data_IF_004198203124
#
_entry.id   IF_004198203124
#
_cell.length_a   1.000
_cell.length_b   1.000
_cell.length_c   1.000
_cell.angle_alpha   90.00
_cell.angle_beta   90.00
_cell.angle_gamma   90.00
#
_symmetry.space_group_name_H-M   'P 1'
#
loop_
_entity.id
_entity.type
_entity.pdbx_description
1 polymer ?
#
# COMPACT_ATOMS: atom_id res chain seq x y z
N UNK A 1 -7.42 -16.93 14.87
CA UNK A 1 -7.00 -17.08 13.28
C UNK A 1 -6.44 -14.95 12.62
N UNK A 2 -6.33 -14.53 13.91
CA UNK A 2 -6.57 -13.30 13.44
C UNK A 2 -5.32 -12.49 14.18
N UNK A 3 -4.64 -13.17 15.12
CA UNK A 3 -3.21 -12.74 15.34
C UNK A 3 -1.85 -12.93 14.50
N UNK A 4 -1.84 -14.01 13.45
CA UNK A 4 -0.83 -13.79 12.30
C UNK A 4 -1.04 -12.96 10.83
N UNK A 5 -2.02 -12.21 11.40
CA UNK A 5 -2.12 -11.12 10.15
C UNK A 5 -2.01 -9.72 10.58
N UNK A 6 -1.57 -9.78 11.98
CA UNK A 6 -1.23 -8.57 12.47
C UNK A 6 0.66 -8.55 12.48
N UNK A 7 1.08 -9.61 12.80
CA UNK A 7 2.22 -9.34 12.14
C UNK A 7 3.00 -9.24 11.44
N UNK A 8 2.11 -10.07 9.93
CA UNK A 8 2.25 -9.82 8.87
C UNK A 8 2.39 -8.49 8.16
N UNK A 9 1.62 -8.03 8.90
CA UNK A 9 1.07 -6.51 7.81
C UNK A 9 2.28 -5.02 8.52
N UNK A 10 2.51 -5.63 9.72
CA UNK A 10 3.41 -4.67 10.87
C UNK A 10 5.23 -4.97 9.44
N UNK A 11 4.90 -6.23 9.42
CA UNK A 11 6.30 -6.70 8.75
C UNK A 11 6.32 -5.75 7.56
N UNK A 12 5.36 -6.15 6.79
CA UNK A 12 4.98 -5.71 5.40
C UNK A 12 4.98 -3.90 5.59
N UNK A 13 4.72 -3.23 6.28
CA UNK A 13 4.65 -1.58 6.18
C UNK A 13 6.20 -1.59 6.52
N UNK A 14 6.99 -1.89 7.51
CA UNK A 14 8.15 -2.29 8.13
C UNK A 14 9.10 -2.19 7.15
N UNK A 15 8.75 -3.10 6.07
CA UNK A 15 9.91 -2.98 4.91
C UNK A 15 9.97 -2.02 3.82
N UNK A 16 8.81 -1.17 4.10
CA UNK A 16 8.89 0.23 3.48
C UNK A 16 9.93 1.11 3.70
N UNK A 17 9.86 0.63 5.19
CA UNK A 17 10.52 1.66 6.21
C UNK A 17 12.41 1.23 5.85
N UNK A 18 12.80 0.29 5.51
CA UNK A 18 13.70 -0.27 5.41
C UNK A 18 14.32 0.28 3.99
N UNK A 19 13.05 0.59 3.40
CA UNK A 19 13.49 0.64 1.60
C UNK A 19 13.91 -0.66 0.74
N UNK A 20 14.06 -1.55 1.03
CA UNK A 20 13.48 -2.71 0.86
C UNK A 20 12.90 -2.60 -0.47
N UNK A 21 13.43 -3.69 -1.58
CA UNK A 21 12.31 -4.06 -2.61
C UNK A 21 11.08 -4.45 -2.00
N UNK A 22 10.22 -3.39 -2.46
CA UNK A 22 8.46 -4.21 -1.42
C UNK A 22 8.00 -4.80 -2.34
N UNK A 23 7.57 -6.05 -1.59
CA UNK A 23 7.22 -7.10 -2.42
C UNK A 23 5.41 -6.69 -3.02
N UNK A 24 5.77 -7.06 -4.26
CA UNK A 24 4.14 -6.53 -5.07
C UNK A 24 2.75 -7.78 -4.62
N UNK A 25 3.26 -8.87 -4.17
CA UNK A 25 2.39 -9.69 -4.11
C UNK A 25 1.94 -9.65 -2.70
N UNK A 26 2.73 -9.14 -1.37
CA UNK A 26 2.28 -8.38 -0.13
C UNK A 26 0.86 -7.66 0.11
N UNK A 27 0.16 -7.97 1.13
CA UNK A 27 -0.95 -7.15 1.73
C UNK A 27 -0.78 -5.85 2.61
N UNK A 28 -0.76 -5.07 2.41
CA UNK A 28 -0.68 -3.02 2.81
C UNK A 28 -1.95 -3.23 3.21
N UNK A 29 -2.89 -3.53 3.11
CA UNK A 29 -4.27 -3.07 3.60
C UNK A 29 -4.71 -3.48 4.82
N UNK A 30 -3.98 -3.97 5.50
CA UNK A 30 -4.52 -4.29 6.99
C UNK A 30 -4.33 -2.95 7.74
N UNK A 31 -5.43 -1.98 8.28
CA UNK A 31 -4.75 -1.07 9.36
C UNK A 31 -4.05 -1.65 10.89
N UNK A 32 -3.08 -1.40 10.75
CA UNK A 32 -2.57 -0.81 12.34
C UNK A 32 -3.45 -0.52 13.53
N UNK A 33 -2.91 -0.41 14.48
CA UNK A 33 -3.21 0.31 15.68
C UNK A 33 -3.02 1.97 15.36
N UNK A 34 -3.50 2.55 15.84
CA UNK A 34 -3.40 4.20 15.57
C UNK A 34 -1.68 4.75 16.36
N UNK A 35 -1.64 3.77 17.45
CA UNK A 35 -0.37 3.91 18.10
C UNK A 35 1.19 3.40 17.67
N UNK A 36 0.67 2.14 17.03
CA UNK A 36 1.84 1.88 15.67
C UNK A 36 1.83 2.70 14.54
N UNK A 37 0.85 3.15 14.02
CA UNK A 37 1.09 3.97 12.83
C UNK A 37 1.40 5.09 13.02
N UNK A 38 1.32 5.68 14.55
CA UNK A 38 1.84 7.29 14.93
C UNK A 38 3.28 6.93 15.29
N UNK A 39 3.70 5.85 15.39
CA UNK A 39 5.08 5.35 15.98
C UNK A 39 6.03 5.13 14.32
N UNK A 40 5.47 4.53 13.51
CA UNK A 40 5.66 4.39 11.64
C UNK A 40 5.58 5.71 11.36
N UNK A 41 4.83 6.40 11.65
CA UNK A 41 4.60 7.95 10.73
C UNK A 41 5.53 8.42 11.20
N UNK A 42 6.15 8.91 12.23
CA UNK A 42 7.28 9.50 13.20
C UNK A 42 8.63 8.65 12.53
N UNK A 43 8.75 7.68 12.71
CA UNK A 43 10.28 7.36 11.76
C UNK A 43 10.44 7.71 10.32
N UNK A 44 8.76 7.22 10.12
CA UNK A 44 8.82 7.46 8.35
C UNK A 44 9.74 9.06 8.03
N UNK A 45 8.85 9.83 8.96
CA UNK A 45 9.59 11.69 8.86
C UNK A 45 11.00 11.61 8.97
N UNK A 46 11.83 10.98 10.13
CA UNK A 46 12.71 11.04 10.23
C UNK A 46 13.84 10.09 9.68
N UNK A 47 13.30 9.63 8.68
CA UNK A 47 14.18 8.72 7.70
C UNK A 47 14.09 9.33 6.47
N UNK A 48 12.68 10.09 5.82
CA UNK A 48 12.48 10.99 4.95
C UNK A 48 13.44 12.28 5.01
N UNK A 49 13.47 12.80 6.46
CA UNK A 49 14.16 14.49 6.23
C UNK A 49 15.81 13.57 6.13
N UNK A 50 16.19 12.77 6.35
CA UNK A 50 17.85 11.94 6.69
C UNK A 50 18.07 12.18 4.99
N UNK A 51 17.41 11.35 3.70
CA UNK A 51 17.50 11.54 2.32
C UNK A 51 17.13 12.55 2.29
N UNK A 52 16.37 13.80 2.65
CA UNK A 52 16.34 15.21 1.94
C UNK A 52 17.39 15.67 1.81
N UNK A 53 18.35 15.55 3.29
CA UNK A 53 19.59 15.84 3.54
C UNK A 53 20.83 15.68 2.47
N UNK A 54 20.32 14.20 2.04
CA UNK A 54 21.25 13.26 1.48
C UNK A 54 21.30 14.30 -0.34
N UNK A 55 19.63 14.57 -0.56
CA UNK A 55 19.73 14.90 -1.42
C UNK A 55 18.59 13.91 -2.40
N UNK A 56 18.39 12.69 -2.01
CA UNK A 56 17.76 11.58 -2.36
C UNK A 56 16.27 11.45 -2.07
N UNK A 57 15.11 11.06 -3.31
CA UNK A 57 13.81 11.36 -2.62
C UNK A 57 14.00 9.44 -2.95
N UNK A 58 12.72 9.51 -1.71
CA UNK A 58 12.11 8.16 -1.24
C UNK A 58 10.85 8.04 -1.77
N UNK A 59 10.82 7.55 -3.10
CA UNK A 59 8.98 6.76 -3.56
C UNK A 59 8.30 5.85 -1.73
N UNK A 60 9.00 5.23 -1.77
CA UNK A 60 8.82 4.07 -0.36
C UNK A 60 8.47 4.79 0.83
N UNK A 61 9.30 5.60 1.15
CA UNK A 61 8.96 6.57 2.17
C UNK A 61 7.67 7.54 2.23
N UNK A 62 7.33 7.71 0.97
CA UNK A 62 6.16 8.72 0.90
C UNK A 62 4.82 8.11 0.80
N UNK A 63 5.10 6.89 0.36
CA UNK A 63 3.97 5.53 -0.23
C UNK A 63 3.66 5.19 1.55
N UNK A 64 4.61 4.72 2.22
CA UNK A 64 4.44 4.10 3.88
C UNK A 64 3.61 5.59 4.62
N UNK A 65 4.04 6.71 4.22
CA UNK A 65 3.33 8.00 5.35
C UNK A 65 1.90 7.92 4.60
N UNK A 66 1.46 7.52 3.41
CA UNK A 66 0.21 8.07 2.97
C UNK A 66 -0.79 6.68 3.63
N UNK A 67 0.01 5.79 3.19
CA UNK A 67 -0.99 4.52 4.57
C UNK A 67 -0.80 5.12 5.88
N UNK A 68 -0.23 5.09 6.63
CA UNK A 68 0.03 5.84 7.78
C UNK A 68 -1.05 6.52 7.93
N UNK A 69 -1.24 7.45 7.57
CA UNK A 69 -2.06 8.68 7.39
C UNK A 69 -3.47 8.21 7.01
N UNK A 70 -3.71 6.91 6.06
CA UNK A 70 -5.35 6.73 5.57
C UNK A 70 -5.84 5.73 7.30
N UNK A 71 -4.83 4.56 7.90
CA UNK A 71 -4.80 4.28 8.84
C UNK A 71 -5.14 4.96 9.87
N UNK A 72 -4.81 6.32 10.42
CA UNK A 72 -4.95 7.36 11.04
C UNK A 72 -6.24 7.86 11.45
N UNK A 73 -6.40 8.02 9.67
CA UNK A 73 -8.04 8.82 9.67
C UNK A 73 -7.11 10.53 9.40
N UNK A 74 -6.72 10.49 9.34
CA UNK A 74 -5.96 11.69 9.27
C UNK A 74 -5.36 12.23 8.29
N UNK A 75 -5.79 12.20 6.84
CA UNK A 75 -5.05 12.73 5.82
C UNK A 75 -6.06 12.60 4.53
N UNK A 76 -5.99 13.41 3.59
CA UNK A 76 -6.62 13.72 2.19
C UNK A 76 -6.47 12.58 1.83
N UNK A 77 -7.64 12.01 1.25
CA UNK A 77 -7.45 10.46 0.03
C UNK A 77 -6.26 11.17 -0.92
N UNK A 78 -6.11 12.12 -1.35
CA UNK A 78 -5.36 12.74 -2.09
C UNK A 78 -3.55 12.46 -2.07
N UNK A 79 -3.44 11.97 -1.24
CA UNK A 79 -2.21 11.68 -0.86
C UNK A 79 -1.80 10.34 -1.50
N UNK A 80 -2.46 9.68 -2.21
CA UNK A 80 -2.36 8.65 -3.01
C UNK A 80 -2.49 8.99 -4.63
N UNK A 81 -3.06 10.18 -4.94
CA UNK A 81 -2.67 10.70 -6.13
C UNK A 81 -1.83 11.18 -6.37
N UNK A 82 -1.63 12.15 -5.33
CA UNK A 82 -0.21 13.00 -5.72
C UNK A 82 1.15 12.05 -6.10
N UNK A 83 0.96 11.26 -5.06
CA UNK A 83 2.29 9.93 -5.40
C UNK A 83 1.98 9.18 -6.42
N UNK A 84 1.19 9.28 -7.04
CA UNK A 84 1.22 9.19 -9.14
C UNK A 84 2.32 9.64 -9.89
N UNK A 85 2.39 11.12 -9.36
CA UNK A 85 3.06 11.96 -9.78
C UNK A 85 4.88 11.54 -9.96
N UNK A 86 5.28 11.09 -8.64
CA UNK A 86 6.34 10.24 -7.96
C UNK A 86 6.59 9.06 -8.49
N UNK A 87 5.61 8.12 -8.97
CA UNK A 87 5.95 6.78 -9.17
C UNK A 87 6.30 6.56 -10.20
N UNK A 88 8.02 6.88 -10.82
CA UNK A 88 8.28 6.64 -12.25
C UNK A 88 8.77 5.30 -12.64
N UNK A 89 8.90 4.59 -11.63
CA UNK A 89 9.10 3.03 -12.09
C UNK A 89 8.26 2.14 -11.90
N UNK A 90 8.17 1.42 -13.07
CA UNK A 90 7.18 0.54 -13.62
C UNK A 90 6.21 -0.16 -12.05
N UNK A 91 7.89 -0.46 -11.34
CA UNK A 91 7.15 -1.04 -9.74
C UNK A 91 6.92 -0.02 -9.14
N UNK A 92 7.13 1.07 -8.77
CA UNK A 92 6.51 2.11 -7.92
C UNK A 92 5.03 2.26 -8.40
N UNK A 93 4.51 2.30 -9.70
CA UNK A 93 3.19 2.50 -10.34
C UNK A 93 2.45 1.23 -9.77
N UNK A 94 2.92 -0.42 -10.23
CA UNK A 94 2.43 -1.42 -9.83
C UNK A 94 1.70 -1.14 -8.23
N UNK A 95 3.09 -0.69 -7.02
CA UNK A 95 2.88 -1.18 -6.03
C UNK A 95 2.06 -0.13 -5.75
N UNK A 96 2.08 1.43 -5.87
CA UNK A 96 0.92 2.69 -5.41
C UNK A 96 -0.63 1.86 -5.88
N UNK A 97 -0.76 1.07 -6.82
CA UNK A 97 -2.04 1.07 -7.23
C UNK A 97 -2.62 -0.20 -6.57
N UNK A 98 -1.85 -1.10 -6.00
CA UNK A 98 -2.29 -2.13 -4.99
C UNK A 98 -2.24 -1.84 -3.84
N UNK A 99 -1.45 -1.05 -3.24
CA UNK A 99 -1.76 -0.34 -2.03
C UNK A 99 -3.00 0.61 -2.09
N UNK A 100 -2.57 1.14 -2.71
CA UNK A 100 -3.87 1.89 -2.92
C UNK A 100 -5.55 1.36 -2.88
N UNK A 101 -5.48 0.53 -3.92
CA UNK A 101 -6.95 -0.61 -4.00
C UNK A 101 -6.78 -1.53 -3.01
N UNK A 102 -5.40 -1.69 -2.19
CA UNK A 102 -5.89 -2.69 -1.03
C UNK A 102 -6.28 -1.78 0.33
N UNK A 103 -6.55 -0.26 0.34
CA UNK A 103 -7.01 0.49 1.24
C UNK A 103 -8.33 1.23 0.78
N UNK A 104 -8.26 1.29 -0.24
CA UNK A 104 -9.98 1.32 -0.68
C UNK A 104 -10.99 0.05 -0.11
N UNK A 105 -10.03 -1.27 -0.36
CA UNK A 105 -10.75 -2.52 -0.08
C UNK A 105 -10.69 -2.85 1.51
N UNK A 106 -10.07 -2.62 2.25
CA UNK A 106 -10.52 -2.60 3.80
C UNK A 106 -10.94 -1.20 4.09
N UNK A 107 -11.25 -0.55 3.86
CA UNK A 107 -12.55 0.80 3.91
C UNK A 107 -13.57 0.49 3.25
N UNK A 108 -13.89 -0.88 2.57
CA UNK A 108 -15.50 -1.27 1.67
C UNK A 108 -15.14 0.15 0.62
N UNK A 109 -14.28 0.94 0.51
CA UNK A 109 -14.79 2.41 -0.49
C UNK A 109 -14.43 1.75 -1.99
N UNK A 110 -15.34 2.86 -2.78
CA UNK A 110 -15.76 2.66 -4.28
C UNK A 110 -14.15 2.72 -5.14
N UNK A 111 -14.10 2.32 -6.25
CA UNK A 111 -13.13 2.07 -6.75
C UNK A 111 -11.85 0.55 -6.77
N UNK A 112 -12.01 0.30 -5.62
CA UNK A 112 -10.90 -0.50 -4.63
C UNK A 112 -10.54 -1.54 -5.58
N UNK A 113 -11.51 -2.40 -6.37
CA UNK A 113 -11.64 -3.48 -7.33
C UNK A 113 -10.70 -2.98 -8.96
N UNK A 114 -10.82 -2.16 -9.17
CA UNK A 114 -9.97 -0.70 -10.36
C UNK A 114 -8.84 -0.61 -9.96
N UNK A 115 -8.43 -0.02 -8.67
CA UNK A 115 -7.16 -0.11 -8.57
C UNK A 115 -6.37 -1.37 -8.95
N UNK A 116 -7.23 -2.49 -7.67
CA UNK A 116 -6.41 -3.36 -7.68
C UNK A 116 -6.03 -3.93 -9.00
N UNK A 117 -7.33 -3.80 -10.21
CA UNK A 117 -7.05 -4.66 -11.43
C UNK A 117 -5.74 -3.73 -12.33
N UNK A 118 -5.73 -2.70 -11.97
CA UNK A 118 -4.92 -1.59 -12.88
C UNK A 118 -3.25 -2.14 -12.21
N UNK A 119 -3.08 -2.13 -10.54
CA UNK A 119 -1.86 -2.66 -10.20
C UNK A 119 -1.66 -3.96 -10.24
N UNK A 120 -2.40 -4.78 -10.41
CA UNK A 120 -2.12 -6.22 -11.22
C UNK A 120 -1.65 -6.43 -12.23
N UNK A 121 -2.11 -5.79 -13.19
CA UNK A 121 -1.71 -5.53 -14.69
C UNK A 121 -0.67 -5.13 -14.68
N UNK A 122 -0.11 -4.07 -13.84
CA UNK A 122 1.22 -3.56 -14.44
C UNK A 122 2.35 -4.53 -13.49
N UNK A 123 1.69 -5.07 -12.41
CA UNK A 123 2.70 -6.17 -11.59
C UNK A 123 2.96 -7.62 -12.29
N UNK A 124 2.19 -7.87 -12.70
CA UNK A 124 2.35 -9.35 -13.47
C UNK A 124 3.22 -9.76 -14.64
N UNK A 125 4.28 -8.46 -14.91
CA UNK A 125 5.59 -9.18 -15.60
C UNK A 125 6.35 -9.25 -14.84
N UNK A 126 5.92 -8.46 -13.44
CA UNK A 126 7.47 -8.42 -12.60
C UNK A 126 7.38 -9.91 -11.51
N UNK A 127 6.38 -10.15 -11.27
CA UNK A 127 5.74 -11.36 -10.81
C UNK A 127 6.62 -12.81 -10.88
N UNK A 128 7.25 -14.11 -9.67
CA UNK A 128 7.13 -14.93 -10.06
C UNK A 128 6.00 -15.83 -9.73
N UNK A 129 6.18 -16.81 -10.55
CA UNK A 129 5.24 -17.72 -9.81
C UNK A 129 3.85 -17.64 -9.22
N UNK A 130 5.14 -17.87 -7.91
CA UNK A 130 4.36 -17.93 -6.36
C UNK A 130 3.63 -16.71 -6.07
N UNK A 131 4.48 -15.18 -6.61
CA UNK A 131 3.68 -14.14 -6.33
C UNK A 131 2.57 -13.72 -7.22
N UNK A 132 2.55 -14.20 -8.43
CA UNK A 132 1.52 -14.12 -9.37
C UNK A 132 0.60 -14.84 -8.51
N UNK A 133 0.15 -15.79 -8.02
CA UNK A 133 -1.09 -16.89 -7.96
C UNK A 133 -1.56 -16.03 -6.18
N UNK A 134 -0.15 -15.64 -5.51
CA UNK A 134 -0.69 -15.00 -4.31
C UNK A 134 -2.02 -13.80 -5.15
N UNK A 135 -0.95 -13.26 -5.46
CA UNK A 135 -2.17 -11.62 -6.09
C UNK A 135 -3.11 -12.54 -6.72
N UNK A 136 -3.49 -13.09 -7.23
CA UNK A 136 -4.91 -13.42 -8.01
C UNK A 136 -5.91 -14.75 -6.60
N UNK A 137 -5.19 -15.04 -5.66
CA UNK A 137 -5.85 -15.85 -5.20
C UNK A 137 -6.44 -14.27 -4.12
N UNK A 138 -5.87 -13.29 -3.79
CA UNK A 138 -6.45 -12.17 -3.08
C UNK A 138 -7.52 -11.52 -4.12
N UNK A 139 -7.38 -11.02 -5.21
CA UNK A 139 -8.47 -10.70 -5.89
C UNK A 139 -9.53 -11.06 -6.39
N UNK A 140 -9.11 -12.50 -6.12
CA UNK A 140 -10.43 -13.43 -6.11
C UNK A 140 -11.50 -12.95 -4.70
N UNK A 141 -11.11 -13.32 -4.11
CA UNK A 141 -11.32 -13.11 -2.57
C UNK A 141 -11.74 -11.95 -2.22
N UNK A 142 -11.49 -10.85 -2.44
CA UNK A 142 -11.72 -9.21 -2.55
C UNK A 142 -12.84 -9.28 -3.46
N UNK A 143 -13.03 -10.02 -4.75
CA UNK A 143 -14.27 -9.78 -5.76
C UNK A 143 -15.62 -10.05 -4.98
N UNK A 144 -15.24 -11.01 -4.10
CA UNK A 144 -16.83 -11.47 -3.07
C UNK A 144 -17.29 -10.60 -1.87
N UNK A 145 -16.47 -9.26 -1.98
CA UNK A 145 -16.70 -8.50 -0.68
C UNK A 145 -17.99 -7.38 -1.26
N UNK A 146 -18.99 -7.19 -0.61
CA UNK A 146 -19.91 -6.05 -0.87
C UNK A 146 -19.11 -4.32 -0.58
N UNK A 147 -18.70 -3.83 -2.19
CA UNK A 147 -18.15 -2.87 -1.74
C UNK A 147 -19.67 -1.41 -2.14
N UNK A 148 -18.97 -0.54 -1.19
CA UNK A 148 -20.13 0.79 -1.59
C UNK A 148 -19.74 1.09 -3.15
N UNK A 149 -20.37 0.11 -4.24
CA UNK A 149 -20.41 0.79 -5.23
C UNK A 149 -21.65 2.20 -4.62
N UNK A 150 -21.63 3.04 -5.36
CA UNK A 150 -22.43 4.30 -5.67
C UNK A 150 -23.11 3.95 -6.72
N UNK A 151 -24.32 2.85 -6.19
CA UNK A 151 -25.58 2.94 -7.32
C UNK A 151 -25.54 4.03 -8.11
N UNK A 152 -25.51 4.57 -9.16
CA UNK A 152 -25.24 5.29 -9.83
C UNK A 152 -26.85 5.35 -10.42
#
# INVERSE_FOLDING_TARGET
>A
MIADISRDATRTAAALLEELPAPLSAWYGNPMTAESAGQLLSLAHIRQQERLRAGVASFQLQLLKALCHSWLGTGPDSGFAELGTLAIRRHERALLQLVHGQVLASRKASGALACLAEGFREAAPMLDTAGYFALVRQHELLGYLPYLDKAT
#
